data_IF_243771826650
#
_entry.id   IF_243771826650
#
_cell.length_a   1.000
_cell.length_b   1.000
_cell.length_c   1.000
_cell.angle_alpha   90.00
_cell.angle_beta   90.00
_cell.angle_gamma   90.00
#
_symmetry.space_group_name_H-M   'P 1'
#
loop_
_entity.id
_entity.type
_entity.pdbx_description
1 polymer ?
#
# COMPACT_ATOMS: atom_id res chain seq x y z
N UNK A 1 8.92 -32.84 6.49
CA UNK A 1 9.50 -31.60 6.70
C UNK A 1 9.79 -30.22 6.77
N UNK A 2 8.11 -29.97 6.96
CA UNK A 2 8.08 -27.91 7.45
C UNK A 2 8.23 -27.45 8.12
N UNK A 3 8.82 -27.55 9.43
CA UNK A 3 8.65 -26.67 10.30
C UNK A 3 10.26 -26.17 10.79
N UNK A 4 11.23 -26.87 10.38
CA UNK A 4 12.75 -26.33 10.31
C UNK A 4 13.01 -25.67 9.04
N UNK A 5 12.46 -26.20 7.52
CA UNK A 5 13.01 -25.50 6.20
C UNK A 5 12.02 -24.11 6.52
N UNK A 6 10.74 -24.19 7.27
CA UNK A 6 9.96 -22.69 6.99
C UNK A 6 10.69 -22.03 7.98
N UNK A 7 11.32 -21.93 8.68
CA UNK A 7 11.96 -21.11 9.95
C UNK A 7 13.71 -20.44 9.14
N UNK A 8 14.22 -21.69 8.78
CA UNK A 8 15.49 -21.70 8.40
C UNK A 8 15.96 -20.66 7.05
N UNK A 9 14.84 -21.41 5.85
CA UNK A 9 14.62 -21.00 4.60
C UNK A 9 13.68 -19.73 4.64
N UNK A 10 12.62 -19.64 4.27
CA UNK A 10 11.57 -19.13 4.24
C UNK A 10 11.03 -17.43 5.03
N UNK A 11 11.27 -18.10 6.36
CA UNK A 11 10.71 -16.96 7.25
C UNK A 11 12.30 -16.27 7.24
N UNK A 12 13.81 -16.74 7.56
CA UNK A 12 14.94 -15.65 7.23
C UNK A 12 14.89 -15.16 6.11
N UNK A 13 14.27 -16.03 4.98
CA UNK A 13 14.63 -15.28 3.54
C UNK A 13 13.42 -13.72 3.51
N UNK A 14 12.39 -14.41 3.68
CA UNK A 14 11.40 -13.27 4.27
C UNK A 14 12.04 -12.09 5.45
N UNK A 15 12.53 -12.07 5.87
CA UNK A 15 13.06 -11.53 7.32
C UNK A 15 14.15 -10.52 6.51
N UNK A 16 15.16 -11.14 5.72
CA UNK A 16 16.31 -10.55 4.79
C UNK A 16 15.66 -9.70 3.56
N UNK A 17 14.41 -10.18 3.22
CA UNK A 17 13.32 -9.06 2.11
C UNK A 17 13.53 -7.50 3.01
N UNK A 18 12.56 -7.70 3.87
CA UNK A 18 12.13 -6.76 4.86
C UNK A 18 13.12 -5.98 5.21
N UNK A 19 14.16 -6.24 5.66
CA UNK A 19 15.16 -5.75 6.25
C UNK A 19 15.80 -4.34 4.74
N UNK A 20 16.68 -5.33 4.22
CA UNK A 20 17.01 -4.85 2.87
C UNK A 20 15.71 -3.32 2.74
N UNK A 21 14.31 -4.25 2.21
CA UNK A 21 13.30 -2.78 1.95
C UNK A 21 13.13 -1.46 2.88
N UNK A 22 13.63 -1.78 3.84
CA UNK A 22 13.31 -0.75 5.28
C UNK A 22 14.51 0.40 5.03
N UNK A 23 15.54 -0.60 4.26
CA UNK A 23 16.87 0.56 4.14
C UNK A 23 16.86 1.41 2.81
N UNK A 24 16.09 0.63 1.95
CA UNK A 24 16.16 1.06 0.03
C UNK A 24 15.76 3.02 0.60
N UNK A 25 16.37 3.22 -0.29
CA UNK A 25 16.42 4.70 -0.31
C UNK A 25 15.70 5.15 -1.92
N UNK A 26 15.66 4.21 -2.65
CA UNK A 26 15.32 4.47 -3.80
C UNK A 26 13.81 3.51 -4.20
N UNK A 27 12.81 4.59 -5.39
CA UNK A 27 11.54 3.80 -5.41
C UNK A 27 11.29 2.66 -6.14
N UNK A 28 10.66 1.63 -5.12
CA UNK A 28 10.22 0.49 -5.47
C UNK A 28 8.66 0.44 -5.78
N UNK A 29 8.65 -0.18 -6.79
CA UNK A 29 7.19 -0.78 -7.11
C UNK A 29 7.11 -1.72 -7.57
N UNK A 30 6.07 -2.56 -6.60
CA UNK A 30 5.21 -3.70 -6.54
C UNK A 30 3.93 -3.95 -7.69
N UNK A 31 3.76 -4.70 -8.52
CA UNK A 31 3.26 -4.46 -9.43
C UNK A 31 2.38 -5.93 -9.65
N UNK A 32 0.86 -6.46 -9.50
CA UNK A 32 0.62 -7.53 -9.26
C UNK A 32 -0.09 -7.54 -10.96
N UNK A 33 0.31 -8.81 -11.47
CA UNK A 33 0.56 -8.69 -12.94
C UNK A 33 -1.40 -9.53 -13.21
N UNK A 34 -1.89 -9.08 -14.71
CA UNK A 34 -2.81 -10.24 -14.74
C UNK A 34 -2.92 -11.53 -14.62
N UNK A 35 -4.22 -11.44 -13.77
CA UNK A 35 -4.26 -13.13 -13.71
C UNK A 35 -3.53 -13.88 -11.70
N UNK A 36 -2.41 -12.54 -11.83
CA UNK A 36 -1.74 -13.28 -10.32
C UNK A 36 -2.72 -12.47 -9.03
N UNK A 37 -2.23 -13.61 -8.17
CA UNK A 37 -2.87 -13.04 -7.15
C UNK A 37 -1.89 -13.27 -6.10
N UNK A 38 -1.80 -11.84 -5.06
CA UNK A 38 -0.76 -11.79 -3.68
C UNK A 38 -1.38 -12.38 -2.99
N UNK A 39 -0.53 -12.87 -1.93
CA UNK A 39 -1.50 -13.85 -0.84
C UNK A 39 -0.81 -13.67 0.25
N UNK A 40 -1.31 -13.63 1.51
CA UNK A 40 -0.85 -13.09 2.94
C UNK A 40 0.35 -13.29 3.51
N UNK A 41 1.46 -14.86 3.15
CA UNK A 41 2.82 -14.98 3.37
C UNK A 41 3.47 -14.19 1.94
N UNK A 42 3.22 -13.87 0.80
CA UNK A 42 3.81 -13.07 -0.02
C UNK A 42 3.69 -11.77 0.12
N UNK A 43 2.68 -11.08 0.58
CA UNK A 43 2.04 -9.48 0.61
C UNK A 43 2.59 -8.70 2.50
N UNK A 44 3.18 -9.69 3.32
CA UNK A 44 3.74 -9.31 4.24
C UNK A 44 5.39 -8.93 4.01
N UNK A 45 6.14 -9.24 2.87
CA UNK A 45 7.48 -9.03 2.40
C UNK A 45 7.52 -7.71 1.53
N UNK A 46 6.36 -7.84 1.11
CA UNK A 46 6.09 -6.52 -0.48
C UNK A 46 5.29 -5.42 -0.17
N UNK A 47 4.77 -5.43 1.14
CA UNK A 47 3.48 -4.68 1.17
C UNK A 47 4.40 -3.24 1.49
N UNK A 48 4.33 -1.95 0.89
CA UNK A 48 4.26 -0.80 0.48
C UNK A 48 4.48 0.00 1.97
N UNK A 49 3.85 -0.88 3.35
CA UNK A 49 4.04 -0.33 4.57
C UNK A 49 5.80 -0.31 5.19
N UNK A 50 6.18 -1.38 4.30
CA UNK A 50 7.46 -1.59 5.04
C UNK A 50 8.43 -0.06 5.13
N UNK A 51 8.08 0.59 3.90
CA UNK A 51 8.94 1.82 3.88
C UNK A 51 8.44 2.63 2.68
N UNK A 52 7.09 3.37 3.33
CA UNK A 52 6.34 4.08 2.82
C UNK A 52 6.71 5.11 2.08
N UNK A 53 7.85 5.84 2.15
CA UNK A 53 8.78 7.08 1.24
C UNK A 53 8.85 6.17 0.06
N UNK A 54 9.32 5.20 -0.10
CA UNK A 54 10.03 4.68 -1.46
C UNK A 54 9.21 3.53 -2.00
N UNK A 55 8.16 3.06 -1.34
CA UNK A 55 7.15 2.16 -1.73
C UNK A 55 6.08 1.84 -2.62
N UNK A 56 5.38 1.42 -3.72
CA UNK A 56 4.39 1.60 -4.15
C UNK A 56 4.22 0.38 -4.46
N UNK A 57 2.80 0.08 -4.60
CA UNK A 57 2.09 -0.92 -4.82
C UNK A 57 0.91 -0.73 -5.82
N UNK A 58 0.83 -1.26 -7.29
CA UNK A 58 0.00 -1.66 -8.20
C UNK A 58 -0.54 -2.58 -8.58
N UNK A 59 -1.85 -2.76 -9.38
CA UNK A 59 -2.90 -4.12 -10.05
C UNK A 59 -3.09 -3.77 -11.06
N UNK A 60 -2.83 -5.18 -11.81
CA UNK A 60 -3.61 -5.24 -13.17
C UNK A 60 -4.99 -5.41 -12.60
N UNK A 61 -5.98 -4.68 -13.68
CA UNK A 61 -7.62 -4.96 -13.23
C UNK A 61 -8.06 -6.41 -12.74
N UNK A 62 -7.32 -7.35 -13.70
CA UNK A 62 -7.26 -8.81 -13.52
C UNK A 62 -7.06 -9.43 -12.21
N UNK A 63 -6.35 -8.87 -11.62
CA UNK A 63 -5.19 -9.51 -10.63
C UNK A 63 -6.34 -9.06 -9.36
N UNK A 64 -5.54 -10.60 -8.03
CA UNK A 64 -6.45 -10.51 -7.22
C UNK A 64 -5.54 -10.13 -5.87
N UNK A 65 -5.56 -9.64 -4.68
CA UNK A 65 -4.73 -9.49 -3.84
C UNK A 65 -5.56 -9.67 -2.57
N UNK A 66 -5.00 -10.41 -1.47
CA UNK A 66 -5.62 -10.60 -0.04
C UNK A 66 -5.07 -11.66 0.60
N UNK A 67 -4.97 -11.58 1.81
CA UNK A 67 -4.43 -12.31 2.87
C UNK A 67 -4.60 -14.06 2.63
N UNK A 68 -6.15 -14.40 2.37
CA UNK A 68 -6.39 -15.43 2.23
C UNK A 68 -7.05 -15.81 0.89
N UNK A 69 -7.23 -16.23 0.58
CA UNK A 69 -8.08 -17.07 -0.53
C UNK A 69 -9.64 -17.34 -0.25
N UNK A 70 -10.50 -16.90 -1.65
CA UNK A 70 -11.75 -16.67 -0.98
C UNK A 70 -12.32 -17.93 -0.87
N UNK A 71 -11.97 -19.29 -0.72
CA UNK A 71 -12.65 -20.45 0.00
C UNK A 71 -12.16 -20.06 1.29
N UNK A 72 -11.17 -19.60 1.91
CA UNK A 72 -10.44 -19.38 3.48
C UNK A 72 -11.09 -18.72 3.77
N UNK A 73 -11.62 -17.38 3.10
CA UNK A 73 -12.38 -16.37 3.71
C UNK A 73 -13.98 -16.99 4.17
N UNK A 74 -14.14 -17.74 3.24
CA UNK A 74 -15.28 -18.21 3.70
C UNK A 74 -15.67 -19.28 5.33
N UNK A 75 -14.08 -19.84 5.53
CA UNK A 75 -14.38 -20.60 6.48
C UNK A 75 -14.10 -19.67 7.69
N UNK A 76 -13.60 -18.83 7.70
CA UNK A 76 -13.31 -17.65 8.86
C UNK A 76 -14.50 -16.76 8.90
N UNK A 77 -15.00 -16.20 7.86
CA UNK A 77 -15.90 -15.51 7.86
C UNK A 77 -17.69 -15.39 7.53
N UNK A 78 -17.93 -16.41 6.63
CA UNK A 78 -18.97 -17.05 6.12
C UNK A 78 -19.52 -18.51 6.26
N UNK A 79 -19.18 -19.15 7.92
CA UNK A 79 -19.28 -19.93 8.27
C UNK A 79 -20.47 -20.92 7.97
N UNK A 80 -20.35 -22.46 8.16
CA UNK A 80 -21.58 -23.11 7.45
C UNK A 80 -22.86 -22.49 8.15
N UNK A 81 -22.96 -22.50 9.85
CA UNK A 81 -24.07 -21.69 10.55
C UNK A 81 -24.71 -20.37 9.92
N UNK A 82 -23.53 -19.63 9.22
CA UNK A 82 -23.91 -18.19 8.88
C UNK A 82 -24.71 -18.31 7.39
N UNK A 83 -24.19 -19.26 6.52
CA UNK A 83 -25.05 -19.67 5.23
C UNK A 83 -26.47 -20.29 5.83
N UNK A 84 -26.61 -21.32 6.86
CA UNK A 84 -27.65 -21.79 7.16
C UNK A 84 -28.75 -20.64 7.57
N UNK A 85 -28.29 -19.70 8.23
CA UNK A 85 -28.95 -19.12 8.40
C UNK A 85 -29.67 -18.07 7.41
N UNK A 86 -29.00 -17.90 6.25
CA UNK A 86 -29.26 -17.21 4.79
C UNK A 86 -30.22 -18.39 4.75
N UNK A 87 -29.23 -19.38 4.02
CA UNK A 87 -30.51 -20.44 3.31
C UNK A 87 -32.12 -20.80 4.08
N UNK A 88 -32.22 -20.31 5.59
CA UNK A 88 -33.65 -20.27 6.25
C UNK A 88 -34.51 -19.44 5.66
N UNK A 89 -33.62 -18.42 5.66
CA UNK A 89 -34.53 -17.28 5.11
C UNK A 89 -34.69 -16.61 3.76
N UNK A 90 -33.71 -17.05 2.85
CA UNK A 90 -33.93 -17.21 1.66
C UNK A 90 -34.65 -18.39 0.65
N UNK A 91 -34.78 -19.47 1.33
CA UNK A 91 -35.08 -20.55 0.78
C UNK A 91 -36.56 -21.11 1.27
N UNK A 92 -37.78 -20.82 0.89
CA UNK A 92 -38.89 -20.92 1.12
C UNK A 92 -39.46 -22.63 1.67
N UNK A 93 -39.08 -23.61 1.16
CA UNK A 93 -39.27 -24.57 1.33
C UNK A 93 -37.96 -25.14 2.86
N UNK A 94 -37.25 -25.15 3.00
CA UNK A 94 -36.49 -24.67 4.18
C UNK A 94 -37.50 -24.02 5.10
N UNK A 95 -38.08 -23.15 5.00
CA UNK A 95 -38.69 -22.27 6.35
C UNK A 95 -39.85 -22.83 6.34
N UNK A 96 -40.52 -23.11 5.62
CA UNK A 96 -41.81 -24.20 5.58
C UNK A 96 -41.46 -25.50 6.67
N UNK A 97 -40.16 -26.25 6.43
CA UNK A 97 -39.80 -27.39 7.65
C UNK A 97 -39.44 -26.51 8.44
N UNK A 98 -39.03 -25.77 8.49
CA UNK A 98 -38.04 -24.88 10.64
C UNK A 98 -39.37 -24.64 10.80
N UNK A 99 -40.69 -24.46 10.27
CA UNK A 99 -41.37 -23.44 10.93
C UNK A 99 -42.84 -24.88 11.44
N UNK A 100 -42.35 -25.55 11.23
CA UNK A 100 -43.22 -27.66 11.46
C UNK A 100 -42.45 -27.52 13.21
N UNK A 101 -43.27 -28.22 14.08
CA UNK A 101 -43.10 -28.50 15.24
C UNK A 101 -41.46 -29.91 15.09
N UNK A 102 -40.94 -29.51 16.08
CA UNK A 102 -39.84 -30.34 16.33
C UNK A 102 -40.46 -32.35 16.04
N UNK A 103 -39.67 -32.84 15.57
CA UNK A 103 -39.65 -34.08 15.51
C UNK A 103 -38.42 -34.63 14.26
N UNK A 104 -38.18 -35.74 14.82
CA UNK A 104 -36.99 -36.51 14.10
C UNK A 104 -37.48 -36.65 13.07
N UNK A 105 -38.34 -36.65 11.92
CA UNK A 105 -38.78 -36.38 10.29
C UNK A 105 -38.34 -35.31 10.14
N UNK A 106 -39.00 -34.22 11.01
CA UNK A 106 -38.64 -32.52 10.49
C UNK A 106 -37.24 -32.16 10.57
N UNK A 107 -36.46 -32.82 11.61
CA UNK A 107 -35.39 -32.55 11.41
C UNK A 107 -34.36 -33.41 10.37
N UNK A 108 -34.64 -34.24 9.94
CA UNK A 108 -34.17 -34.98 8.69
C UNK A 108 -34.39 -34.38 7.91
N UNK A 109 -35.52 -33.67 7.43
CA UNK A 109 -35.99 -33.42 6.35
C UNK A 109 -35.23 -31.42 6.28
N UNK A 110 -34.95 -30.93 7.38
CA UNK A 110 -34.50 -29.88 7.20
C UNK A 110 -32.80 -30.15 6.91
N UNK A 111 -32.22 -31.73 7.45
CA UNK A 111 -30.72 -31.47 7.22
C UNK A 111 -30.52 -32.23 5.63
N UNK A 112 -31.67 -32.83 4.91
CA UNK A 112 -31.33 -33.10 3.73
C UNK A 112 -31.51 -31.87 2.91
N UNK A 113 -32.99 -31.01 3.31
CA UNK A 113 -32.66 -29.72 2.56
C UNK A 113 -31.49 -28.87 2.41
N UNK A 114 -30.59 -28.57 3.85
CA UNK A 114 -29.70 -28.28 3.89
C UNK A 114 -28.52 -28.45 3.34
N UNK A 115 -28.33 -29.57 3.13
CA UNK A 115 -27.49 -30.50 2.35
C UNK A 115 -27.33 -30.16 0.86
N UNK A 116 -28.72 -29.85 0.51
CA UNK A 116 -29.05 -29.85 -0.79
C UNK A 116 -28.67 -28.55 -1.37
N UNK A 117 -28.96 -27.56 -0.43
CA UNK A 117 -28.67 -26.19 -0.95
C UNK A 117 -27.19 -25.90 -0.54
N UNK A 118 -26.58 -26.46 0.41
CA UNK A 118 -25.00 -25.90 0.85
C UNK A 118 -23.81 -25.84 -0.53
N UNK A 119 -24.18 -26.74 -1.09
CA UNK A 119 -23.05 -26.28 -2.55
C UNK A 119 -23.00 -25.00 -3.32
N UNK A 120 -24.82 -24.56 -3.89
CA UNK A 120 -24.63 -23.24 -4.33
C UNK A 120 -24.60 -22.38 -3.41
N UNK A 121 -24.93 -22.26 -2.08
CA UNK A 121 -24.90 -20.98 -0.54
C UNK A 121 -23.05 -21.28 -0.55
N UNK A 122 -22.29 -21.69 -0.87
CA UNK A 122 -20.65 -22.07 -0.42
C UNK A 122 -20.18 -21.28 -1.89
N UNK A 123 -20.93 -21.73 -3.00
CA UNK A 123 -20.60 -21.07 -4.07
C UNK A 123 -20.62 -19.00 -4.20
N UNK A 124 -21.86 -18.78 -3.83
CA UNK A 124 -22.10 -17.39 -3.38
C UNK A 124 -21.26 -17.24 -2.67
N UNK A 125 -20.96 -17.18 -2.09
CA UNK A 125 -19.79 -17.02 -0.34
C UNK A 125 -19.09 -16.68 -1.07
N UNK A 126 -18.27 -17.61 -1.92
CA UNK A 126 -17.05 -17.71 -2.65
C UNK A 126 -17.17 -16.37 -3.66
N UNK A 127 -17.83 -16.29 -4.69
CA UNK A 127 -17.91 -15.05 -5.35
C UNK A 127 -17.92 -13.79 -4.65
N UNK A 128 -18.89 -13.57 -3.72
CA UNK A 128 -18.78 -12.08 -2.88
C UNK A 128 -17.55 -12.14 -2.09
N UNK A 129 -16.79 -12.95 -1.77
CA UNK A 129 -15.57 -12.87 -1.22
C UNK A 129 -14.56 -12.39 -2.41
N UNK A 130 -14.96 -13.23 -3.68
CA UNK A 130 -13.60 -12.27 -4.43
C UNK A 130 -13.98 -10.84 -4.58
N UNK A 131 -15.01 -10.48 -4.24
CA UNK A 131 -15.47 -9.21 -4.94
C UNK A 131 -14.04 -8.54 -4.11
N UNK A 132 -14.21 -8.80 -2.80
CA UNK A 132 -12.97 -8.25 -1.74
C UNK A 132 -11.53 -8.35 -2.29
N UNK A 133 -11.09 -9.14 -2.96
CA UNK A 133 -9.97 -9.20 -3.13
C UNK A 133 -9.51 -8.63 -4.70
N UNK A 134 -10.49 -7.70 -5.76
CA UNK A 134 -10.33 -7.37 -6.32
C UNK A 134 -9.70 -5.62 -6.97
N UNK A 135 -8.26 -5.53 -7.90
CA UNK A 135 -7.95 -4.39 -7.51
C UNK A 135 -8.37 -2.89 -7.78
N UNK A 136 -9.55 -3.06 -8.26
CA UNK A 136 -10.54 -1.75 -7.77
C UNK A 136 -10.97 -1.90 -6.56
N UNK A 137 -11.44 -2.55 -5.33
CA UNK A 137 -11.45 -3.09 -4.27
C UNK A 137 -10.24 -2.47 -3.19
N UNK A 138 -8.75 -2.70 -3.74
CA UNK A 138 -7.51 -2.61 -2.91
C UNK A 138 -6.97 -1.44 -3.14
N UNK A 139 -7.48 -0.33 -4.51
CA UNK A 139 -7.67 0.86 -4.60
C UNK A 139 -8.76 1.96 -3.93
N UNK A 140 -9.69 1.27 -3.86
CA UNK A 140 -10.67 1.80 -3.00
C UNK A 140 -10.65 1.70 -1.42
N UNK A 141 -9.52 1.21 -0.75
CA UNK A 141 -8.86 0.55 0.51
C UNK A 141 -8.06 1.32 0.30
N UNK A 142 -7.33 2.12 -0.16
CA UNK A 142 -5.26 2.48 -0.26
C UNK A 142 -5.13 1.54 0.00
N UNK A 143 -4.88 -0.10 -0.23
CA UNK A 143 -4.30 -0.75 -0.23
C UNK A 143 -3.56 -0.67 -1.57
N UNK A 144 -3.41 -0.69 -2.82
CA UNK A 144 -2.69 -0.06 -3.37
C UNK A 144 -2.56 1.03 -4.08
N UNK A 145 -1.68 1.88 -4.60
CA UNK A 145 -1.99 3.19 -5.00
C UNK A 145 -2.60 3.49 -6.41
N UNK A 146 -2.75 2.54 -7.36
CA UNK A 146 -3.65 2.40 -8.08
C UNK A 146 -3.35 1.09 -9.30
N UNK A 147 -5.01 1.02 -10.31
CA UNK A 147 -4.95 -0.39 -10.94
C UNK A 147 -4.61 0.39 -12.23
N UNK A 148 -3.38 -0.34 -12.85
CA UNK A 148 -2.74 -0.40 -14.43
C UNK A 148 -2.84 -1.70 -14.82
N UNK A 149 -3.19 -1.15 -16.27
CA UNK A 149 -3.66 -2.20 -17.19
C UNK A 149 -1.91 -2.67 -17.63
N UNK A 150 -1.53 -4.34 -18.11
CA UNK A 150 -0.70 -4.63 -18.78
C UNK A 150 0.13 -4.03 -19.92
N UNK A 151 -1.12 -3.46 -20.77
CA UNK A 151 -0.88 -3.08 -21.80
C UNK A 151 -0.22 -1.33 -21.73
N UNK A 152 -0.74 -0.95 -20.64
CA UNK A 152 0.16 0.52 -20.60
C UNK A 152 1.32 0.44 -19.03
N UNK A 153 1.35 -0.70 -18.47
CA UNK A 153 2.30 -0.47 -17.29
C UNK A 153 4.01 -0.20 -17.67
N UNK A 154 4.49 -0.39 -18.93
CA UNK A 154 5.47 -0.22 -19.17
C UNK A 154 5.96 1.32 -19.38
N UNK A 155 4.86 1.81 -19.92
CA UNK A 155 5.12 3.49 -20.01
C UNK A 155 4.67 4.23 -18.38
N UNK A 156 3.95 3.27 -18.12
CA UNK A 156 3.19 4.22 -16.94
C UNK A 156 4.38 3.97 -15.70
N UNK A 157 5.04 3.01 -15.65
CA UNK A 157 6.15 2.87 -14.99
C UNK A 157 7.49 3.52 -14.94
N UNK A 158 7.87 3.85 -16.26
CA UNK A 158 8.83 4.59 -16.68
C UNK A 158 8.49 6.20 -16.24
N UNK A 159 7.37 7.10 -16.49
CA UNK A 159 7.11 7.95 -16.01
C UNK A 159 6.86 8.19 -14.53
N UNK A 160 6.16 7.33 -14.14
CA UNK A 160 6.26 7.55 -12.13
C UNK A 160 7.79 7.14 -12.08
N UNK A 161 8.94 6.71 -12.28
CA UNK A 161 10.23 6.70 -11.89
C UNK A 161 10.77 7.60 -12.17
N UNK A 162 10.90 7.90 -13.38
CA UNK A 162 11.41 9.27 -13.53
C UNK A 162 11.17 10.73 -12.90
N UNK A 163 9.46 10.65 -12.85
CA UNK A 163 8.91 11.76 -11.53
C UNK A 163 9.36 11.48 -9.89
N UNK A 164 9.60 10.24 -9.48
CA UNK A 164 10.22 9.67 -8.43
C UNK A 164 11.34 10.35 -8.33
N UNK A 165 12.26 9.87 -8.97
CA UNK A 165 13.73 10.33 -9.02
C UNK A 165 14.06 11.73 -9.03
N UNK A 166 13.37 12.95 -9.49
CA UNK A 166 13.28 14.42 -9.71
C UNK A 166 13.31 14.39 -8.56
N UNK A 167 11.66 14.32 -8.07
CA UNK A 167 11.34 14.93 -6.75
C UNK A 167 12.19 14.07 -5.61
N UNK A 168 12.13 12.78 -5.91
CA UNK A 168 12.98 12.65 -4.28
C UNK A 168 14.78 13.00 -4.38
N UNK A 169 15.08 13.12 -5.46
CA UNK A 169 16.35 13.81 -5.30
C UNK A 169 16.08 15.94 -5.09
N UNK A 170 15.43 16.27 -5.22
CA UNK A 170 14.97 17.47 -4.71
C UNK A 170 14.75 17.99 -3.27
N UNK A 171 14.05 16.59 -2.66
CA UNK A 171 13.31 16.49 -1.35
C UNK A 171 14.42 15.94 -0.22
N UNK A 172 15.47 14.71 -0.70
CA UNK A 172 16.66 14.67 -0.03
C UNK A 172 17.35 15.54 -0.25
N UNK A 173 17.92 16.72 -0.89
CA UNK A 173 18.78 17.73 -0.98
C UNK A 173 18.39 18.63 -0.18
N UNK A 174 16.81 18.85 0.09
CA UNK A 174 16.25 19.94 1.25
C UNK A 174 16.45 19.32 2.61
N UNK A 175 15.86 17.87 2.73
CA UNK A 175 16.28 17.26 3.97
C UNK A 175 16.96 17.02 4.58
N UNK A 176 18.43 17.06 4.13
CA UNK A 176 19.50 17.01 4.35
C UNK A 176 19.83 18.25 5.47
N UNK A 177 19.23 19.07 4.80
CA UNK A 177 19.49 20.75 6.27
C UNK A 177 19.00 20.58 7.22
N UNK A 178 18.09 19.72 7.31
CA UNK A 178 16.95 18.82 8.94
C UNK A 178 15.16 19.33 8.67
N UNK A 179 14.65 17.89 8.99
CA UNK A 179 13.20 17.42 8.59
C UNK A 179 13.20 16.54 8.09
N UNK A 180 12.36 15.97 8.04
CA UNK A 180 11.68 14.69 7.50
C UNK A 180 12.44 14.71 5.86
N UNK A 181 11.75 13.71 5.18
CA UNK A 181 12.07 13.51 3.63
C UNK A 181 10.26 13.74 3.45
N UNK A 182 9.17 13.46 4.31
CA UNK A 182 7.99 14.01 3.66
C UNK A 182 7.64 15.42 3.78
N UNK A 183 7.95 16.39 4.72
CA UNK A 183 8.02 17.73 4.72
C UNK A 183 9.00 18.16 3.66
N UNK A 184 9.79 17.79 3.13
CA UNK A 184 11.04 18.05 2.01
C UNK A 184 9.52 17.94 0.75
N UNK A 185 9.50 16.69 0.38
CA UNK A 185 8.35 16.07 -0.57
C UNK A 185 7.08 17.61 -0.63
N UNK A 186 6.78 17.78 0.54
CA UNK A 186 5.40 18.51 0.72
C UNK A 186 6.14 19.96 0.41
N UNK A 187 7.38 20.74 0.35
CA UNK A 187 7.65 22.03 -0.39
C UNK A 187 7.78 21.80 -1.68
N UNK A 188 8.35 20.63 -2.21
CA UNK A 188 8.14 20.49 -3.57
C UNK A 188 6.71 20.26 -4.16
N UNK A 189 5.56 19.71 -3.74
CA UNK A 189 4.31 19.41 -4.27
C UNK A 189 4.31 21.30 -4.08
N UNK A 190 4.51 21.21 -3.04
CA UNK A 190 4.02 23.15 -2.71
C UNK A 190 4.42 24.14 -3.98
N UNK A 191 5.44 23.68 -4.52
CA UNK A 191 6.18 24.51 -5.43
C UNK A 191 5.92 24.09 -6.74
N UNK A 192 5.00 23.15 -7.27
CA UNK A 192 4.63 22.13 -8.23
C UNK A 192 3.54 23.40 -8.48
N UNK A 193 3.16 24.09 -9.60
CA UNK A 193 2.31 25.03 -9.60
C UNK A 193 1.13 23.89 -10.71
N UNK A 194 1.15 22.42 -10.75
CA UNK A 194 0.20 21.53 -11.42
C UNK A 194 -0.48 21.11 -11.20
N UNK A 195 -1.30 19.65 -11.77
CA UNK A 195 -1.58 19.01 -11.31
C UNK A 195 -0.56 17.76 -10.67
N UNK A 196 -0.71 17.70 -9.30
CA UNK A 196 0.46 16.59 -8.74
C UNK A 196 0.20 15.14 -8.93
N UNK A 197 -1.06 14.54 -8.71
CA UNK A 197 -1.18 13.66 -9.28
C UNK A 197 -1.00 13.02 -11.09
N UNK A 198 -0.64 13.65 -11.45
CA UNK A 198 -0.24 13.82 -13.13
C UNK A 198 1.33 13.67 -13.32
N UNK A 199 2.15 12.45 -13.41
CA UNK A 199 3.41 12.66 -13.43
C UNK A 199 4.06 13.14 -14.76
N UNK A 200 3.43 13.48 -15.73
CA UNK A 200 3.88 14.24 -16.66
C UNK A 200 3.86 15.50 -16.60
N UNK A 201 2.38 16.15 -15.86
CA UNK A 201 2.41 17.32 -15.78
C UNK A 201 3.37 18.00 -14.76
N UNK A 202 4.02 16.92 -13.63
CA UNK A 202 5.08 17.33 -12.55
C UNK A 202 6.25 17.18 -13.43
N UNK A 203 6.95 16.44 -13.89
CA UNK A 203 8.14 16.47 -15.01
C UNK A 203 7.84 17.25 -15.89
N UNK A 204 7.35 18.07 -16.55
CA UNK A 204 7.24 19.18 -17.31
C UNK A 204 7.48 20.19 -16.62
N UNK A 205 6.77 20.73 -15.24
CA UNK A 205 6.82 21.63 -14.43
C UNK A 205 8.44 21.72 -14.22
N UNK A 206 8.92 20.79 -13.44
CA UNK A 206 10.02 20.73 -12.79
C UNK A 206 11.12 20.85 -13.95
N UNK A 207 11.24 20.34 -15.12
CA UNK A 207 12.04 20.77 -15.99
C UNK A 207 11.93 22.03 -16.89
N UNK A 208 10.95 22.38 -16.44
CA UNK A 208 10.37 24.60 -16.81
C UNK A 208 11.18 25.29 -15.88
N UNK A 209 11.19 24.91 -14.85
CA UNK A 209 11.47 25.19 -13.74
C UNK A 209 12.80 25.00 -12.62
N UNK A 210 13.49 24.09 -13.75
CA UNK A 210 14.90 23.26 -13.21
C UNK A 210 15.71 24.28 -12.60
N UNK A 211 16.07 25.59 -12.45
CA UNK A 211 16.96 26.17 -11.73
C UNK A 211 16.07 27.08 -10.21
N UNK A 212 14.69 27.21 -10.46
CA UNK A 212 14.54 27.55 -9.39
C UNK A 212 13.83 25.91 -8.18
N UNK A 213 13.91 25.16 -8.71
CA UNK A 213 14.00 23.85 -8.15
C UNK A 213 15.12 23.73 -7.50
N UNK A 214 16.41 23.88 -8.40
CA UNK A 214 17.55 24.01 -7.61
C UNK A 214 17.99 25.11 -6.34
N UNK A 215 17.75 26.17 -6.33
CA UNK A 215 17.63 27.05 -5.49
C UNK A 215 16.86 27.02 -4.78
N UNK A 216 15.66 26.47 -4.64
CA UNK A 216 14.68 25.62 -3.10
C UNK A 216 16.07 24.88 -2.56
N UNK A 217 17.11 24.29 -2.52
CA UNK A 217 18.32 23.30 -1.96
C UNK A 217 18.43 23.95 -1.19
N UNK A 218 19.53 25.13 -2.00
CA UNK A 218 20.70 26.02 -1.94
C UNK A 218 20.03 27.49 -0.80
N UNK A 219 18.49 27.21 -1.05
CA UNK A 219 17.87 28.52 -0.39
C UNK A 219 17.97 27.13 1.56
N UNK A 220 17.47 26.06 1.40
CA UNK A 220 17.24 25.55 2.75
C UNK A 220 18.72 24.95 3.47
N UNK A 221 19.52 25.47 2.53
CA UNK A 221 20.82 25.04 3.35
C UNK A 221 21.24 26.61 3.88
N UNK A 222 21.31 27.22 3.33
CA UNK A 222 21.48 28.98 3.63
C UNK A 222 20.78 28.51 5.17
N UNK A 223 19.14 28.53 5.09
CA UNK A 223 18.35 28.51 6.47
C UNK A 223 18.78 27.73 6.97
N UNK A 224 19.47 26.51 6.84
CA UNK A 224 19.70 25.82 8.41
C UNK A 224 21.31 25.96 8.57
N UNK A 225 22.65 26.69 7.85
CA UNK A 225 23.10 27.14 8.32
C UNK A 225 22.73 28.48 9.31
N UNK A 226 22.56 29.46 8.77
CA UNK A 226 21.79 30.84 9.64
C UNK A 226 21.34 30.40 11.11
N UNK A 227 20.71 29.27 10.77
CA UNK A 227 20.16 28.56 12.19
C UNK A 227 20.98 27.83 12.94
N UNK A 228 21.80 27.54 12.86
CA UNK A 228 23.09 26.73 13.46
C UNK A 228 24.24 27.83 13.69
N UNK A 229 23.91 28.66 13.12
CA UNK A 229 25.09 30.22 13.21
C UNK A 229 24.27 30.54 14.62
N UNK A 230 22.81 30.76 14.52
CA UNK A 230 22.09 31.38 15.48
C UNK A 230 22.17 30.69 16.90
N UNK A 231 22.25 29.67 16.72
CA UNK A 231 22.45 28.56 18.02
C UNK A 231 23.50 28.12 18.45
N UNK A 232 24.79 28.31 18.07
CA UNK A 232 26.34 28.73 18.16
C UNK A 232 26.55 29.80 19.09
N UNK A 233 25.75 31.00 18.29
CA UNK A 233 25.82 32.43 18.84
C UNK A 233 24.86 32.84 20.20
N UNK A 234 23.59 31.61 20.28
CA UNK A 234 22.99 32.08 21.53
C UNK A 234 23.81 32.25 22.76
N UNK A 235 23.14 33.68 23.41
CA UNK A 235 24.11 34.14 24.52
C UNK A 235 25.49 34.43 24.87
N UNK A 236 26.08 34.32 24.16
CA UNK A 236 27.78 34.30 23.85
C UNK A 236 27.35 36.34 23.64
N UNK A 237 27.85 36.86 24.78
CA UNK A 237 28.70 38.13 24.42
C UNK A 237 29.51 39.00 22.87
N UNK A 238 30.20 37.71 22.81
CA UNK A 238 31.37 38.14 21.95
C UNK A 238 31.09 38.00 20.51
N UNK A 239 29.65 37.16 20.39
CA UNK A 239 29.68 37.03 18.73
C UNK A 239 30.07 37.67 17.65
N UNK A 240 29.53 39.27 17.86
CA UNK A 240 29.98 39.95 16.53
C UNK A 240 31.27 39.99 16.95
N UNK A 241 32.35 39.99 17.54
CA UNK A 241 33.73 39.57 17.44
C UNK A 241 33.88 38.39 16.73
N UNK A 242 33.67 37.14 16.95
CA UNK A 242 33.89 36.11 16.40
C UNK A 242 33.26 36.09 14.38
N UNK A 243 32.39 36.43 15.04
CA UNK A 243 31.87 36.91 12.74
C UNK A 243 32.64 37.62 12.54
N UNK A 244 33.27 38.83 12.90
CA UNK A 244 33.86 40.07 12.20
C UNK A 244 35.58 39.13 12.18
N UNK A 245 36.13 38.43 13.08
CA UNK A 245 37.37 37.99 13.08
C UNK A 245 36.80 36.36 11.64
N UNK A 246 35.99 35.73 11.57
CA UNK A 246 35.75 35.12 10.20
C UNK A 246 36.00 35.44 9.00
N UNK A 247 35.58 36.46 9.16
CA UNK A 247 35.14 37.58 7.44
C UNK A 247 36.29 37.79 7.34
N UNK A 248 37.29 37.95 7.64
CA UNK A 248 38.71 38.90 7.81
C UNK A 248 39.86 37.93 7.29
#
# INVERSE_FOLDING_TARGET
>A
GGTRDMYDEVLKFGAKIVDELTRYDMPVFVYIPPKAELRGGAWVVVDPTINSDFMEMYADPESRGGILEPPGICEVKFRSPDQKKVMARTDAELAKLLAQAPSAERDAAVAAREAKLAPLYQQVAIEFADLHDRAGRMKAKGVIRDVVSWEGARGYFYKRAARRLAVDALAKGISRTGGSLADATAKVEAFCDCDWNDDDAVLSYLDAHAREAASMVDEAEKEALVQKLKGIFAGRADAGALVAAAMA
#
